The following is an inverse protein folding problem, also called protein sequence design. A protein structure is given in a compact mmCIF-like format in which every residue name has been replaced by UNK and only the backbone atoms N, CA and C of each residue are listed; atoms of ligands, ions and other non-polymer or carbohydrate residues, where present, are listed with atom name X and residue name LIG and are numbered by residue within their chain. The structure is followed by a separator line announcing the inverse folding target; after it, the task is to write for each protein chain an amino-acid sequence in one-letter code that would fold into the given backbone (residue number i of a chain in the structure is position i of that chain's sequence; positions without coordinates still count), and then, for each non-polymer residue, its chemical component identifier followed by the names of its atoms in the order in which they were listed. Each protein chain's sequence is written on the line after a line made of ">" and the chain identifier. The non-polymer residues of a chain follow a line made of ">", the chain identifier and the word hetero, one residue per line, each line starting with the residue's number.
data_IF_895434556230
#
_entry.id   IF_895434556230
#
_cell.length_a   1.000
_cell.length_b   1.000
_cell.length_c   1.000
_cell.angle_alpha   90.00
_cell.angle_beta   90.00
_cell.angle_gamma   90.00
#
_symmetry.space_group_name_H-M   'P 1'
#
loop_
_entity.id
_entity.type
_entity.pdbx_description
1 polymer ?
#
# COMPACT_ATOMS: atom_id res chain seq x y z
N UNK A 1 -8.02 30.18 -15.44
CA UNK A 1 -7.33 30.79 -14.24
C UNK A 1 -6.13 30.06 -13.68
N UNK A 2 -4.88 30.63 -13.12
CA UNK A 2 -3.66 30.41 -13.39
C UNK A 2 -3.22 29.60 -11.51
N UNK A 3 -3.69 28.17 -11.45
CA UNK A 3 -3.40 27.62 -10.52
C UNK A 3 -1.93 27.48 -9.82
N UNK A 4 -2.18 27.60 -8.29
CA UNK A 4 -0.55 27.77 -7.55
C UNK A 4 0.30 27.02 -7.99
N UNK A 5 1.29 27.03 -8.31
CA UNK A 5 2.56 26.01 -9.09
C UNK A 5 3.20 24.93 -7.73
N UNK A 6 3.45 24.08 -8.13
CA UNK A 6 4.86 23.60 -6.94
C UNK A 6 3.75 22.62 -6.03
N UNK A 7 4.47 21.58 -5.32
CA UNK A 7 4.01 20.90 -3.89
C UNK A 7 2.85 21.41 -3.11
N UNK A 8 1.93 20.82 -2.04
CA UNK A 8 1.67 21.14 -1.34
C UNK A 8 2.17 21.43 -0.13
N UNK A 9 2.03 22.75 0.69
CA UNK A 9 2.60 23.27 1.24
C UNK A 9 1.77 22.57 2.69
N UNK A 10 2.50 22.35 4.12
CA UNK A 10 2.11 21.28 5.03
C UNK A 10 0.61 22.18 5.36
N UNK A 11 0.64 24.00 5.03
CA UNK A 11 -0.27 24.00 5.57
C UNK A 11 -1.87 23.40 4.83
N UNK A 12 -1.50 24.02 3.22
CA UNK A 12 -2.49 23.21 2.42
C UNK A 12 -3.33 21.76 2.84
N UNK A 13 -1.97 21.12 3.06
CA UNK A 13 -1.87 19.27 3.53
C UNK A 13 -2.46 19.54 4.69
N UNK A 14 -2.55 20.18 5.83
CA UNK A 14 -3.47 20.26 6.90
C UNK A 14 -4.78 20.48 7.02
N UNK A 15 -5.28 21.60 6.09
CA UNK A 15 -6.48 21.99 5.21
C UNK A 15 -7.23 20.72 5.26
N UNK A 16 -6.52 19.92 3.97
CA UNK A 16 -7.35 19.46 3.10
C UNK A 16 -7.35 18.33 4.25
N UNK A 17 -6.75 17.68 4.88
CA UNK A 17 -7.04 16.37 5.67
C UNK A 17 -7.77 16.74 6.86
N UNK A 18 -8.18 17.75 7.30
CA UNK A 18 -9.23 18.50 7.97
C UNK A 18 -11.09 18.42 7.93
N UNK A 19 -11.09 19.07 6.77
CA UNK A 19 -12.13 19.13 5.67
C UNK A 19 -12.49 18.04 5.05
N UNK A 20 -11.75 17.05 4.90
CA UNK A 20 -11.49 16.14 4.44
C UNK A 20 -12.32 14.87 5.77
N UNK A 21 -12.32 15.26 7.02
CA UNK A 21 -12.58 14.50 8.11
C UNK A 21 -13.81 14.45 8.23
N UNK A 22 -14.16 16.22 7.77
CA UNK A 22 -15.49 17.24 8.28
C UNK A 22 -16.21 16.71 7.10
N UNK A 23 -15.69 16.09 6.35
CA UNK A 23 -17.03 15.56 4.96
C UNK A 23 -17.08 16.70 4.12
N UNK A 24 -16.46 17.41 4.03
CA UNK A 24 -16.33 18.63 2.67
C UNK A 24 -16.32 17.93 1.36
N UNK A 25 -17.32 18.72 0.46
CA UNK A 25 -16.48 18.30 -1.18
C UNK A 25 -15.22 18.47 -1.42
N UNK A 26 -14.92 17.94 -2.40
CA UNK A 26 -13.25 17.92 -2.31
C UNK A 26 -13.35 18.69 -3.63
N UNK A 27 -14.25 19.37 -4.88
CA UNK A 27 -14.33 20.01 -5.45
C UNK A 27 -14.31 21.73 -4.73
N UNK A 28 -14.63 21.86 -3.05
CA UNK A 28 -15.00 23.27 -2.71
C UNK A 28 -13.90 23.55 -2.47
N UNK A 29 -12.72 22.52 -1.44
CA UNK A 29 -11.43 22.61 -0.98
C UNK A 29 -10.86 22.59 -2.11
N UNK A 30 -10.90 22.39 -3.47
CA UNK A 30 -10.14 22.57 -4.55
C UNK A 30 -10.00 24.11 -4.96
N UNK A 31 -11.41 24.75 -4.88
CA UNK A 31 -12.12 26.45 -5.22
C UNK A 31 -10.85 27.76 -4.03
N UNK A 32 -11.18 27.11 -2.98
CA UNK A 32 -10.78 27.46 -1.94
C UNK A 32 -9.12 27.59 -1.86
N UNK A 33 -8.17 26.49 -2.13
CA UNK A 33 -7.02 26.93 -1.81
C UNK A 33 -6.48 27.28 -3.24
N UNK A 34 -6.67 26.96 -4.76
CA UNK A 34 -7.24 27.37 -5.65
C UNK A 34 -6.00 26.52 -6.35
N UNK A 35 -6.40 25.68 -6.08
CA UNK A 35 -5.25 24.11 -6.88
C UNK A 35 -6.61 23.29 -7.54
N UNK A 36 -5.57 22.54 -8.55
CA UNK A 36 -6.42 21.55 -9.10
C UNK A 36 -6.84 20.08 -8.31
N UNK A 37 -8.18 19.88 -8.91
CA UNK A 37 -8.55 18.94 -8.22
C UNK A 37 -8.03 17.73 -7.91
N UNK A 38 -7.40 17.64 -9.47
CA UNK A 38 -6.88 15.99 -8.83
C UNK A 38 -5.51 15.65 -8.12
N UNK A 39 -4.68 16.97 -7.42
CA UNK A 39 -3.63 17.43 -6.53
C UNK A 39 -4.23 17.42 -5.15
N UNK A 40 -5.53 17.47 -4.61
CA UNK A 40 -6.32 16.87 -3.63
C UNK A 40 -6.62 16.05 -4.03
N UNK A 41 -7.11 15.04 -4.55
CA UNK A 41 -7.69 13.96 -4.60
C UNK A 41 -6.20 12.67 -4.06
N UNK A 42 -5.07 13.24 -5.25
CA UNK A 42 -3.93 12.16 -4.91
C UNK A 42 -2.99 12.32 -3.21
N UNK A 43 -3.19 13.88 -2.60
CA UNK A 43 -3.11 14.59 -1.23
C UNK A 43 -3.87 13.46 -0.22
N UNK A 44 -5.70 13.67 -0.48
CA UNK A 44 -6.71 12.47 -0.07
C UNK A 44 -6.03 11.02 0.03
N UNK A 45 -5.61 10.16 -0.96
CA UNK A 45 -5.41 9.40 -1.53
C UNK A 45 -4.01 8.81 -0.83
N UNK A 46 -2.86 9.78 -0.73
CA UNK A 46 -1.82 9.46 0.29
C UNK A 46 -2.20 9.17 1.73
N UNK A 47 -3.07 10.16 2.18
CA UNK A 47 -3.47 10.27 3.73
C UNK A 47 -4.01 9.25 3.93
N UNK A 48 -4.96 8.85 2.81
CA UNK A 48 -5.54 7.59 3.54
C UNK A 48 -4.92 5.94 3.37
N UNK A 49 -3.65 6.33 2.91
CA UNK A 49 -2.45 4.79 2.61
C UNK A 49 -1.84 5.27 3.71
N UNK A 50 -1.67 6.42 4.39
CA UNK A 50 -0.68 6.37 5.76
C UNK A 50 -1.59 6.01 7.46
N UNK A 51 -2.96 6.84 7.20
CA UNK A 51 -3.53 6.32 8.03
C UNK A 51 -4.36 5.76 8.16
N UNK A 52 -4.82 4.77 6.67
CA UNK A 52 -5.56 3.85 6.70
C UNK A 52 -5.39 2.41 7.83
N UNK A 53 -6.57 1.98 8.39
CA UNK A 53 -6.40 0.67 9.15
C UNK A 53 -5.38 -0.68 8.01
N UNK A 54 -3.54 -0.65 8.46
CA UNK A 54 -2.63 -1.39 8.16
C UNK A 54 -2.68 -2.83 8.37
N UNK A 55 -3.98 -3.16 6.97
CA UNK A 55 -3.47 -4.36 7.04
C UNK A 55 -2.47 -5.58 7.09
N UNK A 56 -2.65 -6.07 8.58
CA UNK A 56 -1.19 -6.77 8.65
C UNK A 56 -0.92 -7.64 7.98
N UNK A 57 1.03 -7.65 7.12
CA UNK A 57 0.93 -8.58 6.62
C UNK A 57 1.88 -9.91 7.36
N UNK A 58 1.92 -10.51 6.49
CA UNK A 58 2.16 -11.85 7.11
C UNK A 58 3.78 -12.01 7.96
N UNK A 59 4.25 -10.64 7.84
CA UNK A 59 5.90 -10.78 8.37
C UNK A 59 5.24 -9.94 9.74
N UNK A 60 4.31 -9.19 9.63
CA UNK A 60 3.85 -8.49 10.85
C UNK A 60 3.34 -9.30 11.94
N UNK A 61 2.46 -10.79 11.53
CA UNK A 61 2.66 -12.04 12.43
C UNK A 61 3.67 -12.66 12.95
N UNK A 62 5.26 -12.24 12.66
CA UNK A 62 5.87 -13.21 12.88
C UNK A 62 6.11 -12.42 14.88
N UNK A 63 6.42 -13.60 15.85
CA UNK A 63 6.93 -12.95 16.93
C UNK A 63 8.45 -12.70 16.82
N UNK A 64 8.81 -11.82 17.45
CA UNK A 64 10.57 -11.13 17.33
C UNK A 64 11.12 -10.67 18.85
N UNK A 65 12.05 -11.29 18.78
CA UNK A 65 13.05 -10.84 19.92
C UNK A 65 14.66 -10.63 19.13
N UNK A 66 15.41 -10.22 19.61
CA UNK A 66 16.63 -9.84 19.71
C UNK A 66 17.47 -10.76 19.04
N UNK A 67 17.93 -11.15 17.58
CA UNK A 67 18.64 -12.42 17.22
C UNK A 67 17.85 -13.88 17.13
N UNK A 68 16.11 -13.38 17.18
CA UNK A 68 15.65 -14.25 16.86
C UNK A 68 13.70 -14.24 16.33
N UNK A 69 13.73 -14.94 15.34
CA UNK A 69 12.25 -14.41 14.99
C UNK A 69 11.33 -16.10 14.47
N UNK A 70 10.00 -16.39 15.00
CA UNK A 70 9.36 -16.95 15.87
C UNK A 70 8.64 -17.10 14.87
N UNK A 71 8.05 -17.65 13.44
CA UNK A 71 6.88 -18.08 12.87
C UNK A 71 5.75 -18.53 13.61
N UNK A 72 5.08 -17.57 14.21
CA UNK A 72 3.39 -17.59 15.01
C UNK A 72 2.04 -18.81 14.47
N UNK A 73 1.45 -18.95 14.37
CA UNK A 73 0.25 -19.81 14.22
C UNK A 73 -0.60 -18.75 13.19
N UNK A 74 -0.65 -18.06 13.19
CA UNK A 74 -0.99 -16.49 12.58
C UNK A 74 -0.50 -16.54 11.24
N UNK A 75 0.83 -16.38 11.10
CA UNK A 75 1.51 -15.95 10.26
C UNK A 75 1.92 -17.50 9.34
N UNK A 76 2.11 -18.23 9.71
CA UNK A 76 2.02 -19.42 9.24
C UNK A 76 0.16 -19.97 8.17
N UNK A 77 -1.01 -19.82 8.78
CA UNK A 77 -2.09 -19.71 8.14
C UNK A 77 -2.02 -19.02 7.15
N UNK A 78 -1.85 -17.71 7.73
CA UNK A 78 -2.06 -16.73 6.27
C UNK A 78 -0.58 -17.17 5.23
N UNK A 79 0.39 -17.62 5.37
CA UNK A 79 1.27 -17.69 4.30
C UNK A 79 0.79 -19.34 3.63
N UNK A 80 -0.07 -19.95 4.29
CA UNK A 80 -0.84 -21.33 3.31
C UNK A 80 -2.08 -20.57 2.67
N UNK A 81 -3.04 -19.58 2.93
CA UNK A 81 -3.39 -19.10 2.13
C UNK A 81 -3.01 -18.26 1.11
N UNK A 82 -1.84 -17.60 0.63
CA UNK A 82 -1.40 -17.11 -0.12
C UNK A 82 -0.65 -17.93 -1.29
N UNK A 83 0.10 -19.11 -0.61
CA UNK A 83 0.18 -20.57 -1.42
C UNK A 83 -0.62 -20.97 -1.93
N UNK A 84 -1.91 -21.18 -1.57
CA UNK A 84 -2.77 -21.56 -2.33
C UNK A 84 -3.53 -20.77 -3.34
N UNK A 85 -3.22 -19.35 -3.24
CA UNK A 85 -3.60 -18.70 -4.51
C UNK A 85 -2.77 -18.28 -5.64
N UNK A 86 -1.19 -18.58 -5.62
CA UNK A 86 -0.34 -18.71 -6.32
C UNK A 86 -0.65 -19.80 -7.50
N UNK A 87 -0.59 -19.10 -8.84
CA UNK A 87 -0.76 -19.73 -10.09
C UNK A 87 -0.06 -21.04 -10.00
N UNK A 88 -0.29 -21.75 -10.65
CA UNK A 88 0.92 -23.44 -11.28
C UNK A 88 2.10 -22.93 -11.26
N UNK A 89 3.21 -23.86 -10.33
CA UNK A 89 4.21 -23.84 -10.46
C UNK A 89 5.35 -23.41 -11.63
N UNK A 90 5.58 -22.38 -12.07
CA UNK A 90 6.50 -21.87 -13.03
C UNK A 90 7.66 -22.67 -13.10
N UNK A 91 8.01 -23.75 -12.67
CA UNK A 91 9.05 -24.32 -13.23
C UNK A 91 8.41 -25.61 -13.50
N UNK A 92 9.14 -25.34 -15.17
CA UNK A 92 8.88 -26.66 -16.55
C UNK A 92 9.90 -26.37 -17.36
N UNK A 93 10.82 -25.07 -17.49
CA UNK A 93 11.60 -25.04 -18.69
C UNK A 93 12.84 -25.06 -18.18
N UNK A 94 13.67 -25.21 -17.81
CA UNK A 94 14.83 -25.20 -16.92
C UNK A 94 15.20 -26.79 -16.24
N UNK A 95 14.85 -28.18 -16.74
CA UNK A 95 15.02 -29.25 -16.37
C UNK A 95 15.52 -30.15 -17.89
N UNK A 96 17.03 -30.05 -18.10
CA UNK A 96 17.67 -30.99 -18.69
C UNK A 96 17.97 -32.36 -18.49
N UNK A 97 17.42 -33.57 -19.47
CA UNK A 97 17.47 -34.86 -18.54
C UNK A 97 18.82 -35.43 -19.40
N UNK A 98 19.68 -35.96 -18.40
CA UNK A 98 20.71 -36.66 -18.78
C UNK A 98 20.08 -37.80 -19.50
N UNK A 99 21.23 -38.24 -20.97
CA UNK A 99 21.44 -39.01 -21.73
C UNK A 99 21.59 -40.80 -20.92
N UNK A 100 20.98 -41.73 -21.14
CA UNK A 100 21.15 -43.05 -20.95
C UNK A 100 22.22 -43.52 -21.98
N UNK A 101 23.18 -43.64 -21.64
CA UNK A 101 24.22 -44.50 -22.38
C UNK A 101 23.98 -45.84 -22.72
N UNK A 102 23.88 -46.10 -23.76
CA UNK A 102 23.66 -47.57 -24.47
C UNK A 102 25.24 -47.84 -25.13
#
# INVERSE_FOLDING_TARGET
>A
MANKKGPLSKAEVFYITQHVKLGQNINEIATDLDRAVKSIEKCVEKAQKENGPKIPTTGDQFARRPGVTIMTENASMMSDIKHKKSLPPKTASCITKIKEDE
#
